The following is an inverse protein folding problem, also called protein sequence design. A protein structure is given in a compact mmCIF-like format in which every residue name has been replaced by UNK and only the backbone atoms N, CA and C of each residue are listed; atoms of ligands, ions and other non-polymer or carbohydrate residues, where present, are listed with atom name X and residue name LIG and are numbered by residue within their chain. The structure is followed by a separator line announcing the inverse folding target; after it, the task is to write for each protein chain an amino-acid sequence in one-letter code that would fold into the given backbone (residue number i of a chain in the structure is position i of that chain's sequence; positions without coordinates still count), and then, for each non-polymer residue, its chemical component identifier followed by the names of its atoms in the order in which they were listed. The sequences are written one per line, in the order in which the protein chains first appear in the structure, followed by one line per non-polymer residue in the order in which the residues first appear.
data_IF_866094208861
#
_entry.id   IF_866094208861
#
_cell.length_a   1.000
_cell.length_b   1.000
_cell.length_c   1.000
_cell.angle_alpha   90.00
_cell.angle_beta   90.00
_cell.angle_gamma   90.00
#
_symmetry.space_group_name_H-M   'P 1'
#
loop_
_entity.id
_entity.type
_entity.pdbx_description
1 polymer ?
#
# COMPACT_ATOMS: atom_id res chain seq x y z
N UNK A 1 -61.75 -19.73 67.78
CA UNK A 1 -61.57 -20.14 66.37
C UNK A 1 -60.64 -19.40 65.66
N UNK A 2 -59.77 -18.84 66.15
CA UNK A 2 -58.97 -17.74 65.16
C UNK A 2 -57.10 -18.18 65.24
N UNK A 3 -56.94 -19.01 65.72
CA UNK A 3 -55.63 -19.00 65.67
C UNK A 3 -54.98 -19.92 64.59
N UNK A 4 -56.01 -21.38 64.54
CA UNK A 4 -55.50 -22.11 62.82
C UNK A 4 -55.40 -21.90 61.32
N UNK A 5 -56.12 -20.43 61.13
CA UNK A 5 -56.05 -20.11 60.02
C UNK A 5 -55.12 -19.31 59.77
N UNK A 6 -54.41 -18.75 60.69
CA UNK A 6 -53.11 -17.68 60.26
C UNK A 6 -51.75 -18.46 59.99
N UNK A 7 -51.26 -19.68 60.66
CA UNK A 7 -50.09 -20.86 60.72
C UNK A 7 -50.40 -21.19 59.27
N UNK A 8 -51.80 -21.43 58.82
CA UNK A 8 -51.62 -22.45 57.54
C UNK A 8 -51.55 -20.78 56.54
N UNK A 9 -51.73 -19.52 56.35
CA UNK A 9 -51.53 -18.98 55.22
C UNK A 9 -49.98 -18.45 55.15
N UNK A 10 -49.76 -18.17 56.48
CA UNK A 10 -47.66 -18.62 56.56
C UNK A 10 -47.44 -18.94 55.84
N UNK A 11 -47.42 -20.74 56.44
CA UNK A 11 -46.82 -21.49 55.51
C UNK A 11 -47.02 -22.33 54.48
N UNK A 12 -48.23 -21.86 53.66
CA UNK A 12 -48.48 -21.21 52.23
C UNK A 12 -47.84 -20.66 51.49
N UNK A 13 -47.23 -19.11 51.83
CA UNK A 13 -46.70 -18.08 51.03
C UNK A 13 -44.87 -18.50 51.51
N UNK A 14 -44.52 -18.73 52.48
CA UNK A 14 -43.21 -19.51 52.86
C UNK A 14 -42.64 -20.44 51.64
N UNK A 15 -43.92 -22.05 51.31
CA UNK A 15 -43.76 -22.57 50.25
C UNK A 15 -43.54 -22.19 49.07
N UNK A 16 -44.56 -21.33 48.92
CA UNK A 16 -44.59 -20.59 47.01
C UNK A 16 -43.50 -19.61 46.95
N UNK A 17 -42.62 -18.72 48.33
CA UNK A 17 -41.28 -18.27 47.91
C UNK A 17 -40.37 -19.36 47.79
N UNK A 18 -40.00 -20.36 48.37
CA UNK A 18 -39.42 -21.55 48.24
C UNK A 18 -39.32 -22.33 47.00
N UNK A 19 -40.54 -22.14 46.05
CA UNK A 19 -40.81 -22.53 44.93
C UNK A 19 -40.60 -21.78 43.99
N UNK A 20 -40.83 -20.09 43.87
CA UNK A 20 -39.92 -18.87 43.53
C UNK A 20 -38.78 -19.34 43.15
N UNK A 21 -37.91 -19.27 44.74
CA UNK A 21 -36.24 -19.30 44.39
C UNK A 21 -36.13 -20.52 43.82
N UNK A 22 -37.02 -21.85 44.13
CA UNK A 22 -35.97 -22.84 43.15
C UNK A 22 -36.03 -22.56 41.61
N UNK A 23 -37.31 -22.13 41.34
CA UNK A 23 -37.21 -21.29 39.59
C UNK A 23 -36.08 -20.76 39.28
N UNK A 24 -36.02 -20.04 40.25
CA UNK A 24 -34.79 -19.14 40.11
C UNK A 24 -33.39 -19.44 39.65
N UNK A 25 -32.92 -20.17 40.84
CA UNK A 25 -31.98 -21.35 40.78
C UNK A 25 -31.87 -22.08 39.34
N UNK A 26 -33.06 -22.83 38.89
CA UNK A 26 -33.13 -23.68 37.52
C UNK A 26 -32.98 -22.89 36.33
N UNK A 27 -33.61 -22.26 36.47
CA UNK A 27 -33.70 -20.72 35.20
C UNK A 27 -32.06 -20.30 34.91
N UNK A 28 -31.17 -19.40 36.27
CA UNK A 28 -29.71 -19.58 36.48
C UNK A 28 -28.78 -20.51 36.03
N UNK A 29 -28.73 -21.89 36.56
CA UNK A 29 -28.66 -22.98 36.22
C UNK A 29 -28.33 -23.38 34.23
N UNK A 30 -29.67 -23.19 33.95
CA UNK A 30 -29.89 -23.35 32.13
C UNK A 30 -29.31 -22.41 31.45
N UNK A 31 -29.23 -21.46 31.81
CA UNK A 31 -28.48 -19.98 31.62
C UNK A 31 -27.12 -20.23 31.37
N UNK A 32 -26.14 -20.80 32.77
CA UNK A 32 -24.65 -21.26 32.67
C UNK A 32 -24.63 -22.20 31.49
N UNK A 33 -25.63 -23.41 31.60
CA UNK A 33 -25.13 -24.49 30.91
C UNK A 33 -25.34 -24.13 28.64
N UNK A 34 -26.12 -23.32 28.56
CA UNK A 34 -25.82 -22.68 27.54
C UNK A 34 -25.01 -21.62 27.59
N UNK A 35 -24.77 -21.10 28.35
CA UNK A 35 -23.20 -20.15 28.32
C UNK A 35 -21.75 -21.17 27.76
N UNK A 36 -21.67 -22.22 28.47
CA UNK A 36 -21.12 -23.52 28.74
C UNK A 36 -21.22 -23.89 26.93
N UNK A 37 -22.08 -24.24 26.58
CA UNK A 37 -22.35 -24.83 25.37
C UNK A 37 -21.66 -24.19 24.26
N UNK A 38 -21.79 -22.63 24.09
CA UNK A 38 -21.93 -21.32 23.28
C UNK A 38 -20.30 -21.58 23.28
N UNK A 39 -19.75 -21.23 24.23
CA UNK A 39 -18.26 -21.16 24.26
C UNK A 39 -17.26 -22.39 23.69
N UNK A 40 -17.74 -23.50 24.22
CA UNK A 40 -17.16 -24.62 23.98
C UNK A 40 -17.84 -25.05 21.97
N UNK A 41 -18.44 -24.09 21.47
CA UNK A 41 -19.13 -24.39 20.04
C UNK A 41 -18.07 -23.61 19.40
N UNK A 42 -18.13 -22.19 20.22
CA UNK A 42 -17.01 -20.83 19.70
C UNK A 42 -15.17 -21.66 19.77
N UNK A 43 -14.82 -22.47 20.74
CA UNK A 43 -13.56 -23.01 20.74
C UNK A 43 -12.99 -24.30 19.41
N UNK A 44 -14.40 -24.74 19.47
CA UNK A 44 -14.83 -26.32 17.81
C UNK A 44 -14.64 -25.12 16.57
N UNK A 45 -15.09 -23.98 16.90
CA UNK A 45 -14.82 -23.23 15.27
C UNK A 45 -13.69 -22.51 14.82
N UNK A 46 -12.49 -22.04 15.97
CA UNK A 46 -11.40 -21.58 16.33
C UNK A 46 -10.72 -21.98 15.91
N UNK A 47 -10.82 -23.95 16.18
CA UNK A 47 -10.03 -25.23 15.77
C UNK A 47 -9.53 -24.96 14.77
N UNK A 48 -11.54 -25.08 14.04
CA UNK A 48 -11.38 -25.44 12.52
C UNK A 48 -10.75 -24.50 11.87
N UNK A 49 -11.05 -23.35 12.15
CA UNK A 49 -10.43 -22.19 10.92
C UNK A 49 -8.61 -22.12 10.73
N UNK A 50 -8.10 -22.49 12.38
CA UNK A 50 -6.82 -22.81 12.28
C UNK A 50 -6.11 -23.89 11.34
N UNK A 51 -6.77 -25.10 11.78
CA UNK A 51 -6.62 -26.33 10.39
C UNK A 51 -6.88 -25.94 9.05
N UNK A 52 -7.63 -25.33 8.85
CA UNK A 52 -8.20 -24.82 7.32
C UNK A 52 -6.98 -23.99 7.06
N UNK A 53 -6.46 -23.11 7.46
CA UNK A 53 -5.71 -21.90 7.16
C UNK A 53 -3.73 -22.86 7.39
N UNK A 54 -3.58 -23.61 7.60
CA UNK A 54 -2.82 -24.54 7.58
C UNK A 54 -1.98 -25.68 6.29
N UNK A 55 -3.76 -26.08 5.72
CA UNK A 55 -3.59 -26.76 4.71
C UNK A 55 -3.60 -26.04 3.20
N UNK A 56 -3.27 -25.05 2.82
CA UNK A 56 -3.62 -23.76 1.58
C UNK A 56 -1.92 -22.71 1.52
N UNK A 57 -1.01 -22.97 1.23
CA UNK A 57 -0.32 -23.12 0.28
C UNK A 57 1.68 -24.12 0.81
N UNK A 58 1.77 -24.93 -0.69
CA UNK A 58 2.31 -23.99 -1.71
C UNK A 58 2.27 -25.24 -2.90
N UNK A 59 2.09 -24.49 -3.99
CA UNK A 59 1.61 -25.60 -5.43
C UNK A 59 1.74 -24.41 -6.49
N UNK A 60 2.31 -24.04 -6.91
CA UNK A 60 3.09 -23.94 -8.33
C UNK A 60 3.85 -22.87 -8.71
N UNK A 61 5.38 -23.18 -9.03
CA UNK A 61 6.13 -22.74 -9.66
C UNK A 61 6.49 -23.65 -10.73
N UNK A 62 6.77 -22.74 -11.80
CA UNK A 62 7.46 -23.24 -13.00
C UNK A 62 6.65 -23.59 -15.07
N UNK A 63 6.82 -22.62 -15.83
CA UNK A 63 6.71 -22.99 -17.50
C UNK A 63 5.52 -22.59 -17.83
N UNK A 64 5.69 -21.29 -18.45
CA UNK A 64 6.13 -21.21 -20.24
C UNK A 64 6.18 -19.79 -20.66
N UNK A 65 6.73 -19.87 -21.14
CA UNK A 65 6.92 -18.94 -22.50
C UNK A 65 8.36 -19.70 -23.89
N UNK A 66 7.83 -19.83 -25.39
CA UNK A 66 7.79 -18.44 -25.53
C UNK A 66 6.70 -18.83 -27.06
N UNK A 67 6.22 -17.49 -27.90
CA UNK A 67 5.81 -17.32 -29.25
C UNK A 67 5.67 -16.36 -29.51
N UNK A 68 6.51 -16.41 -30.46
CA UNK A 68 6.75 -14.70 -31.30
C UNK A 68 5.61 -14.70 -32.61
N UNK A 69 4.76 -13.64 -32.82
CA UNK A 69 4.64 -13.16 -34.01
C UNK A 69 4.62 -12.21 -34.42
N UNK A 70 5.71 -11.18 -35.71
CA UNK A 70 5.37 -10.14 -36.54
C UNK A 70 4.39 -10.00 -37.53
N UNK A 71 4.07 -8.80 -37.27
CA UNK A 71 3.58 -8.40 -38.73
C UNK A 71 2.51 -6.84 -38.04
N UNK A 72 2.43 -5.83 -38.62
CA UNK A 72 2.92 -4.80 -39.85
C UNK A 72 2.14 -3.73 -39.85
N UNK A 73 2.71 -2.51 -39.42
CA UNK A 73 2.22 -1.26 -40.11
C UNK A 73 2.56 -0.81 -41.44
N UNK A 74 1.74 -0.24 -42.23
CA UNK A 74 2.15 0.86 -41.93
C UNK A 74 0.42 1.79 -42.63
N UNK A 75 0.44 2.84 -41.87
CA UNK A 75 -0.02 4.23 -42.91
C UNK A 75 0.33 5.71 -42.28
N UNK A 76 0.68 6.66 -42.87
CA UNK A 76 1.33 8.00 -42.99
C UNK A 76 -0.01 8.57 -43.66
N UNK A 77 -0.24 9.95 -43.13
CA UNK A 77 -0.77 11.43 -43.69
C UNK A 77 -0.30 12.51 -42.70
N UNK A 78 0.99 12.96 -42.62
CA UNK A 78 1.26 14.32 -43.53
C UNK A 78 0.29 15.57 -43.38
N UNK A 79 0.00 16.63 -43.45
CA UNK A 79 1.22 17.79 -43.01
C UNK A 79 0.58 18.67 -42.76
N UNK A 80 0.43 19.51 -41.99
CA UNK A 80 0.93 21.10 -42.42
C UNK A 80 1.60 21.95 -40.90
N UNK A 81 2.14 22.91 -41.52
CA UNK A 81 3.03 23.83 -41.06
C UNK A 81 3.44 25.07 -41.72
N UNK A 82 3.73 26.19 -41.76
CA UNK A 82 4.06 27.19 -40.31
C UNK A 82 3.29 28.57 -40.64
N UNK A 83 3.47 29.51 -39.35
CA UNK A 83 3.32 30.67 -39.22
C UNK A 83 4.60 31.39 -38.43
N UNK A 84 5.54 31.70 -38.40
CA UNK A 84 6.26 33.29 -38.21
C UNK A 84 5.51 34.04 -37.27
N UNK A 85 6.39 34.04 -35.92
CA UNK A 85 8.01 34.94 -35.65
C UNK A 85 7.02 36.58 -35.52
N UNK A 86 7.90 36.70 -35.02
CA UNK A 86 8.04 38.02 -34.13
C UNK A 86 9.10 38.01 -32.84
N UNK A 87 9.90 39.04 -33.02
CA UNK A 87 11.84 38.69 -32.04
C UNK A 87 11.34 39.79 -31.36
N UNK A 88 12.09 39.93 -30.03
CA UNK A 88 12.36 40.81 -29.12
C UNK A 88 13.50 40.62 -28.67
N UNK A 89 14.72 41.27 -28.59
CA UNK A 89 15.73 41.28 -27.66
C UNK A 89 16.51 42.85 -27.32
N UNK A 90 17.27 43.15 -26.55
CA UNK A 90 17.07 42.94 -24.78
C UNK A 90 17.02 44.46 -24.26
N UNK A 91 16.57 44.21 -23.33
CA UNK A 91 16.66 45.33 -22.37
C UNK A 91 17.53 44.88 -20.57
N UNK A 92 18.73 45.69 -20.65
CA UNK A 92 19.01 46.22 -19.40
C UNK A 92 19.26 45.17 -18.12
N UNK A 93 19.88 44.65 -17.80
CA UNK A 93 20.09 44.18 -16.06
C UNK A 93 20.68 45.80 -15.33
N UNK A 94 20.08 45.75 -14.34
CA UNK A 94 20.20 46.70 -13.06
C UNK A 94 21.24 45.95 -12.30
N UNK A 95 22.03 45.91 -11.80
CA UNK A 95 22.78 45.86 -10.90
C UNK A 95 22.61 45.82 -9.88
N UNK A 96 22.56 44.93 -8.42
CA UNK A 96 22.38 44.82 -6.72
C UNK A 96 23.53 44.16 -6.69
N UNK A 97 24.90 44.44 -6.49
CA UNK A 97 25.93 44.07 -5.63
C UNK A 97 25.26 43.38 -4.07
N UNK A 98 25.74 42.53 -3.33
CA UNK A 98 26.30 42.22 -2.65
C UNK A 98 27.27 41.36 -2.42
N UNK A 99 28.34 43.20 -1.92
CA UNK A 99 29.26 42.59 -0.31
C UNK A 99 30.10 41.36 -0.65
N UNK A 100 31.14 41.43 -0.84
CA UNK A 100 32.63 40.94 -0.75
C UNK A 100 32.05 40.50 0.83
N UNK A 101 31.79 38.73 0.83
CA UNK A 101 32.25 38.18 2.62
C UNK A 101 33.67 37.47 2.33
N UNK A 102 34.87 38.02 2.78
CA UNK A 102 35.74 37.28 3.46
C UNK A 102 36.38 36.20 3.19
N UNK A 103 37.34 35.94 2.33
CA UNK A 103 37.82 34.83 2.15
C UNK A 103 38.74 34.49 3.46
N UNK A 104 38.38 33.41 3.75
CA UNK A 104 38.62 32.74 5.26
C UNK A 104 39.94 31.56 4.55
N UNK A 105 41.22 32.44 4.65
CA UNK A 105 42.50 31.37 4.24
C UNK A 105 41.94 29.59 4.35
N UNK A 106 42.42 28.79 3.34
CA UNK A 106 42.47 27.70 3.97
C UNK A 106 43.40 26.83 5.12
N UNK A 107 42.78 26.81 6.09
CA UNK A 107 43.42 26.30 7.03
C UNK A 107 42.91 24.74 7.38
N UNK A 108 43.34 23.95 6.58
CA UNK A 108 44.16 22.32 6.82
C UNK A 108 44.20 21.91 5.54
N UNK A 109 45.94 21.73 5.19
CA UNK A 109 46.37 20.80 4.10
C UNK A 109 46.09 19.52 4.80
N UNK A 110 45.18 18.98 3.56
CA UNK A 110 44.66 17.66 3.91
C UNK A 110 45.84 16.69 3.92
N UNK A 111 45.68 15.60 4.52
CA UNK A 111 47.15 14.35 4.46
C UNK A 111 47.73 14.52 3.30
N UNK A 112 48.90 14.89 3.04
CA UNK A 112 50.03 15.12 1.45
C UNK A 112 49.66 13.58 1.06
N UNK A 113 49.48 13.96 -0.52
CA UNK A 113 48.75 12.63 -1.21
C UNK A 113 50.14 11.83 -1.12
N UNK A 114 49.51 10.25 -1.19
CA UNK A 114 50.68 8.61 -0.63
C UNK A 114 50.87 9.09 -1.99
N UNK A 115 52.14 8.80 -2.84
CA UNK A 115 52.60 7.77 -4.10
C UNK A 115 52.21 6.44 -4.54
N UNK A 116 50.95 6.67 -5.03
CA UNK A 116 50.04 5.56 -5.73
C UNK A 116 51.08 4.36 -6.55
N UNK A 117 51.08 3.38 -6.35
CA UNK A 117 52.01 2.05 -6.91
C UNK A 117 51.35 2.37 -8.22
N UNK A 118 51.75 2.28 -9.58
CA UNK A 118 51.32 2.14 -10.53
C UNK A 118 51.00 0.37 -11.50
N UNK A 119 50.53 -0.18 -10.59
CA UNK A 119 49.88 -1.82 -10.70
C UNK A 119 48.45 -1.71 -9.63
N UNK A 120 48.46 -0.92 -8.76
CA UNK A 120 47.54 -1.03 -7.82
C UNK A 120 46.65 -0.51 -8.19
N UNK A 121 45.12 -1.45 -8.07
CA UNK A 121 43.98 -0.78 -8.68
C UNK A 121 43.00 -1.06 -7.52
N UNK A 122 42.22 -0.35 -7.34
CA UNK A 122 41.69 0.01 -6.48
C UNK A 122 39.92 -0.11 -6.83
N UNK A 123 39.11 -1.13 -6.22
CA UNK A 123 37.50 -1.14 -6.75
C UNK A 123 36.61 -0.96 -5.96
N UNK A 124 35.97 -0.16 -5.92
CA UNK A 124 34.41 0.12 -5.58
C UNK A 124 33.45 0.18 -5.75
N UNK A 125 32.20 -0.27 -5.06
CA UNK A 125 30.93 -0.01 -5.69
C UNK A 125 30.26 1.19 -4.77
N UNK A 126 29.66 1.77 -5.96
CA UNK A 126 28.66 2.56 -5.54
C UNK A 126 27.51 2.59 -5.84
N UNK A 127 26.04 2.76 -4.99
CA UNK A 127 24.60 2.88 -5.42
C UNK A 127 23.74 3.68 -5.15
N UNK A 128 22.80 4.48 -5.99
CA UNK A 128 21.73 5.73 -5.15
C UNK A 128 20.54 4.95 -6.18
N UNK A 129 19.22 5.28 -5.74
CA UNK A 129 18.20 4.31 -6.09
C UNK A 129 18.18 2.94 -7.05
N UNK A 130 17.68 2.98 -8.10
CA UNK A 130 18.22 1.59 -8.54
C UNK A 130 19.57 1.73 -9.30
N UNK A 131 20.66 2.37 -9.51
CA UNK A 131 21.66 2.47 -10.38
C UNK A 131 22.69 2.52 -9.30
N UNK A 132 23.33 1.32 -10.11
CA UNK A 132 24.90 0.35 -9.47
C UNK A 132 25.88 0.89 -10.61
N UNK A 133 27.36 1.84 -9.86
CA UNK A 133 28.48 1.44 -10.21
C UNK A 133 29.35 1.05 -9.45
N UNK A 134 29.99 0.23 -10.68
CA UNK A 134 31.60 -0.29 -10.15
C UNK A 134 32.35 0.43 -10.51
N UNK A 135 33.31 0.64 -9.88
CA UNK A 135 34.52 1.59 -9.91
C UNK A 135 36.10 1.36 -9.94
N UNK A 136 36.60 1.53 -10.61
CA UNK A 136 37.93 0.94 -10.39
C UNK A 136 38.89 2.37 -10.54
N UNK A 137 40.10 2.59 -9.73
CA UNK A 137 40.75 3.42 -10.00
C UNK A 137 42.07 3.06 -10.08
N UNK A 138 43.12 4.07 -10.87
CA UNK A 138 44.14 3.50 -11.20
C UNK A 138 45.50 4.64 -11.33
N UNK A 139 46.67 4.60 -10.93
CA UNK A 139 47.41 5.44 -10.89
C UNK A 139 47.86 5.90 -12.52
N UNK A 140 47.48 7.60 -12.86
CA UNK A 140 47.85 7.75 -14.30
C UNK A 140 46.89 9.46 -14.40
N UNK A 141 46.52 10.23 -15.04
CA UNK A 141 46.69 11.22 -15.95
C UNK A 141 45.48 12.20 -15.80
N UNK A 142 44.29 11.11 -15.15
CA UNK A 142 42.88 12.25 -14.82
C UNK A 142 41.76 11.64 -15.66
N UNK A 143 42.17 10.39 -16.42
CA UNK A 143 41.38 10.11 -17.26
C UNK A 143 39.96 9.36 -16.92
N UNK A 144 38.73 9.60 -17.64
CA UNK A 144 37.36 8.88 -17.07
C UNK A 144 36.88 8.40 -18.25
N UNK A 145 37.05 6.91 -18.24
CA UNK A 145 36.28 6.22 -18.88
C UNK A 145 34.86 5.57 -18.61
N UNK A 146 33.59 5.70 -18.73
CA UNK A 146 32.78 5.21 -18.25
C UNK A 146 31.76 4.39 -19.14
N UNK A 147 31.55 3.19 -19.42
CA UNK A 147 31.16 2.15 -20.21
C UNK A 147 31.73 2.12 -21.64
N UNK A 148 32.98 2.58 -21.82
CA UNK A 148 33.83 2.98 -22.83
C UNK A 148 33.56 4.39 -23.64
N UNK A 149 32.84 5.49 -22.64
CA UNK A 149 32.77 6.81 -23.20
C UNK A 149 33.47 7.57 -22.41
N UNK A 150 33.77 8.61 -22.70
CA UNK A 150 33.99 10.25 -21.93
C UNK A 150 33.03 10.56 -20.42
N UNK A 151 33.93 11.50 -20.14
CA UNK A 151 33.07 12.01 -19.02
C UNK A 151 31.56 12.95 -20.02
N UNK A 152 32.46 13.96 -20.82
CA UNK A 152 31.25 14.72 -20.88
C UNK A 152 30.52 14.06 -22.04
N UNK A 153 30.97 12.68 -22.83
CA UNK A 153 29.56 12.07 -23.46
C UNK A 153 28.61 11.27 -22.65
N UNK A 154 29.36 10.80 -22.12
CA UNK A 154 28.12 10.25 -20.77
C UNK A 154 27.28 10.98 -20.00
N UNK A 155 27.86 12.11 -19.63
CA UNK A 155 27.11 13.35 -18.56
C UNK A 155 26.92 14.42 -19.29
N UNK A 156 26.24 14.76 -20.05
CA UNK A 156 25.47 16.19 -20.67
C UNK A 156 25.45 17.27 -20.19
N UNK A 157 25.41 17.09 -18.91
CA UNK A 157 24.85 18.10 -17.84
C UNK A 157 26.24 18.51 -17.08
N UNK A 158 26.55 19.46 -17.08
CA UNK A 158 27.74 20.06 -16.18
C UNK A 158 27.63 20.16 -14.90
N UNK A 159 26.06 20.06 -14.30
CA UNK A 159 26.54 20.03 -13.05
C UNK A 159 26.56 18.00 -12.44
N UNK A 160 26.34 17.32 -13.49
CA UNK A 160 27.01 16.13 -13.28
C UNK A 160 28.27 15.87 -13.46
N UNK A 161 28.87 16.57 -14.36
CA UNK A 161 30.16 16.16 -14.79
C UNK A 161 30.94 16.63 -13.07
N UNK A 162 30.35 17.78 -12.62
CA UNK A 162 31.41 18.47 -11.52
C UNK A 162 30.76 17.11 -10.30
N UNK A 163 29.86 17.00 -10.23
CA UNK A 163 29.47 15.97 -9.06
C UNK A 163 30.22 14.31 -8.80
N UNK A 164 30.78 13.90 -10.10
CA UNK A 164 31.70 13.23 -10.21
C UNK A 164 33.14 13.36 -10.16
N UNK A 165 33.51 14.65 -10.13
CA UNK A 165 35.10 15.21 -9.90
C UNK A 165 35.04 15.46 -8.78
N UNK A 166 34.32 16.07 -7.99
CA UNK A 166 33.77 16.14 -6.20
C UNK A 166 34.67 15.25 -5.76
N UNK A 167 34.98 14.26 -5.13
CA UNK A 167 35.45 13.40 -4.76
C UNK A 167 37.07 13.51 -4.98
N UNK A 168 37.58 13.47 -5.76
CA UNK A 168 39.00 14.10 -6.55
C UNK A 168 39.67 15.42 -6.04
N UNK A 169 39.05 16.33 -6.25
CA UNK A 169 38.91 17.42 -6.25
C UNK A 169 39.20 18.04 -4.40
N UNK A 170 37.99 17.28 -3.71
CA UNK A 170 38.47 17.54 -2.61
C UNK A 170 39.44 16.61 -1.30
N UNK A 171 39.90 15.67 -2.34
CA UNK A 171 41.23 15.01 -1.94
C UNK A 171 42.58 15.13 -2.70
N UNK A 172 42.43 16.21 -3.70
CA UNK A 172 43.59 16.78 -4.29
C UNK A 172 44.36 15.55 -5.53
N UNK A 173 43.45 14.08 -5.50
CA UNK A 173 43.58 13.29 -6.29
C UNK A 173 43.78 13.63 -7.74
N UNK A 174 43.01 15.34 -8.20
CA UNK A 174 42.86 15.67 -9.32
C UNK A 174 44.14 15.31 -10.43
N UNK A 175 44.25 14.46 -11.50
CA UNK A 175 44.67 14.44 -12.53
C UNK A 175 46.12 13.11 -12.21
N UNK A 176 45.98 13.00 -10.99
CA UNK A 176 46.79 11.79 -10.64
C UNK A 176 46.21 10.18 -10.72
N UNK A 177 44.60 10.17 -10.80
CA UNK A 177 44.34 8.56 -10.43
C UNK A 177 43.42 8.61 -11.58
N UNK A 178 43.13 7.63 -12.68
CA UNK A 178 42.17 7.03 -14.03
C UNK A 178 41.04 6.78 -13.46
N UNK A 179 39.95 6.91 -13.80
CA UNK A 179 38.74 6.03 -13.22
C UNK A 179 37.78 5.64 -14.72
N UNK A 180 37.89 4.14 -14.11
CA UNK A 180 37.31 3.80 -14.92
C UNK A 180 35.71 2.77 -14.53
N UNK A 181 34.45 3.44 -14.82
CA UNK A 181 33.57 2.80 -14.26
C UNK A 181 32.43 2.49 -15.41
N UNK A 182 31.98 0.79 -14.51
CA UNK A 182 30.66 0.35 -15.37
C UNK A 182 29.49 0.68 -14.27
N UNK A 183 28.49 1.17 -15.40
CA UNK A 183 27.40 1.75 -14.99
C UNK A 183 25.95 0.92 -15.26
N UNK A 184 25.18 0.85 -14.50
CA UNK A 184 24.28 0.04 -15.11
C UNK A 184 23.42 0.67 -14.22
N UNK A 185 21.29 0.73 -14.24
CA UNK A 185 20.58 1.10 -13.99
C UNK A 185 20.40 2.45 -13.92
N UNK A 186 19.10 2.51 -13.54
CA UNK A 186 18.46 4.06 -12.95
C UNK A 186 18.72 4.68 -14.27
N UNK A 187 18.73 6.13 -13.99
CA UNK A 187 18.83 7.88 -15.01
C UNK A 187 20.10 8.29 -14.31
N UNK A 188 20.39 8.79 -16.05
CA UNK A 188 21.40 9.55 -15.60
C UNK A 188 21.81 10.66 -14.22
N UNK A 189 21.30 10.90 -13.51
CA UNK A 189 21.58 12.10 -12.15
C UNK A 189 21.77 11.12 -11.03
N UNK A 190 21.03 9.65 -11.19
CA UNK A 190 21.33 8.71 -9.90
C UNK A 190 22.55 7.86 -10.59
N UNK A 191 23.02 7.54 -11.63
CA UNK A 191 23.91 7.15 -12.14
C UNK A 191 25.06 7.83 -11.57
N UNK A 192 25.37 8.93 -12.00
CA UNK A 192 26.02 10.05 -11.95
C UNK A 192 27.04 10.05 -10.24
N UNK A 193 25.62 10.11 -9.14
CA UNK A 193 25.45 10.10 -7.87
C UNK A 193 26.13 8.50 -7.20
N UNK A 194 25.80 7.69 -7.88
CA UNK A 194 26.55 6.18 -7.60
C UNK A 194 28.09 6.52 -8.49
N UNK A 195 28.47 6.98 -8.98
CA UNK A 195 29.91 7.10 -9.27
C UNK A 195 30.42 7.66 -8.58
N UNK A 196 30.27 9.33 -7.84
CA UNK A 196 30.72 9.62 -7.11
C UNK A 196 31.06 8.88 -6.11
N UNK A 197 29.83 8.17 -5.37
CA UNK A 197 30.02 7.11 -4.07
C UNK A 197 30.73 6.02 -4.66
N UNK A 198 31.05 5.58 -5.73
CA UNK A 198 32.24 4.85 -6.10
C UNK A 198 33.51 5.18 -5.64
N UNK A 199 33.82 6.44 -6.21
CA UNK A 199 34.95 6.89 -6.40
C UNK A 199 35.43 6.88 -4.77
N UNK A 200 34.28 8.00 -3.96
CA UNK A 200 34.99 8.14 -2.58
C UNK A 200 35.13 6.98 -1.85
N UNK A 201 34.59 5.69 -2.30
CA UNK A 201 35.26 4.14 -1.51
C UNK A 201 36.46 4.14 -2.26
N UNK A 202 36.34 4.35 -3.14
CA UNK A 202 37.95 3.58 -3.86
C UNK A 202 38.86 3.98 -3.25
N UNK A 203 38.76 5.81 -3.07
CA UNK A 203 39.58 6.60 -2.60
C UNK A 203 39.95 6.15 -1.22
N UNK A 204 39.54 5.18 -0.65
CA UNK A 204 39.53 4.33 0.92
C UNK A 204 40.46 3.64 1.44
N UNK A 205 40.77 2.95 -0.06
CA UNK A 205 41.67 1.79 -0.23
C UNK A 205 42.94 2.67 -0.70
N UNK A 206 43.19 3.62 -1.41
CA UNK A 206 44.25 3.87 -1.73
C UNK A 206 44.88 4.48 -0.51
N UNK A 207 44.22 5.74 0.16
CA UNK A 207 44.62 6.66 1.53
C UNK A 207 43.63 6.41 2.41
N UNK A 208 43.95 5.64 3.37
CA UNK A 208 43.14 5.17 4.76
C UNK A 208 42.87 6.62 5.51
N UNK A 209 43.77 7.27 5.15
CA UNK A 209 43.71 8.82 6.66
C UNK A 209 42.20 9.98 5.54
N UNK A 210 42.27 9.82 4.17
CA UNK A 210 41.45 10.57 3.65
C UNK A 210 40.08 10.03 3.89
N UNK A 211 39.74 9.23 4.82
CA UNK A 211 38.47 8.64 5.43
C UNK A 211 37.80 9.58 6.70
N UNK A 212 38.41 10.23 7.55
CA UNK A 212 37.82 11.33 8.06
C UNK A 212 37.29 12.59 7.07
N UNK A 213 38.35 13.01 5.92
CA UNK A 213 37.59 14.58 5.36
C UNK A 213 36.56 14.07 4.86
N UNK A 214 36.38 12.68 4.06
CA UNK A 214 35.50 12.14 3.33
C UNK A 214 34.33 11.85 3.74
N UNK A 215 34.59 11.35 4.99
CA UNK A 215 33.40 11.62 6.05
C UNK A 215 32.86 13.01 6.60
N UNK A 216 33.09 14.03 7.21
CA UNK A 216 33.00 15.07 7.16
C UNK A 216 32.18 15.99 6.22
N UNK A 217 32.97 15.80 4.67
CA UNK A 217 32.13 16.31 3.58
C UNK A 217 31.08 15.38 3.26
N UNK A 218 30.06 14.26 3.98
CA UNK A 218 29.26 13.54 3.33
C UNK A 218 29.67 12.46 2.24
N UNK A 219 30.56 12.73 1.54
CA UNK A 219 31.21 11.74 0.59
C UNK A 219 30.93 9.90 0.77
N UNK A 220 30.89 9.79 1.62
CA UNK A 220 30.66 7.88 2.25
C UNK A 220 29.58 7.74 2.69
N UNK A 221 28.40 8.84 2.62
CA UNK A 221 26.99 8.91 3.30
C UNK A 221 26.31 8.10 1.99
N UNK A 222 25.66 6.69 1.90
CA UNK A 222 24.85 7.04 1.04
C UNK A 222 23.25 7.54 0.95
N UNK A 223 23.01 8.02 -0.08
CA UNK A 223 21.58 8.83 -0.09
C UNK A 223 20.74 7.18 -0.09
N UNK A 224 19.86 7.43 0.88
CA UNK A 224 19.10 6.54 1.23
C UNK A 224 17.72 6.35 0.22
N UNK A 225 17.48 7.53 -0.64
CA UNK A 225 16.44 8.37 -0.68
C UNK A 225 16.04 7.30 -2.10
N UNK A 226 14.63 6.37 -2.14
CA UNK A 226 14.01 5.44 -3.16
C UNK A 226 13.01 5.99 -3.51
N UNK A 227 12.51 5.74 -4.64
CA UNK A 227 10.79 6.00 -4.77
C UNK A 227 9.97 5.35 -4.15
N UNK A 228 9.06 5.67 -3.24
CA UNK A 228 8.22 5.22 -2.65
C UNK A 228 7.06 4.43 -3.38
N UNK A 229 6.86 3.13 -2.70
CA UNK A 229 5.85 2.44 -3.56
C UNK A 229 4.24 3.22 -3.67
N UNK A 230 3.51 3.80 -4.84
CA UNK A 230 2.19 4.06 -4.73
C UNK A 230 1.34 3.33 -4.38
N UNK A 231 1.17 3.37 -3.07
CA UNK A 231 -0.40 2.68 -2.04
C UNK A 231 -1.72 3.18 -2.34
N UNK A 232 -2.14 4.84 -2.53
CA UNK A 232 -3.14 5.43 -2.84
C UNK A 232 -3.96 5.27 -3.94
N UNK A 233 -3.44 4.90 -5.25
CA UNK A 233 -3.79 5.35 -6.30
C UNK A 233 -4.54 3.74 -6.70
N UNK A 234 -4.05 2.67 -6.10
CA UNK A 234 -4.43 1.58 -6.22
C UNK A 234 -5.57 1.08 -5.34
N UNK A 235 -5.90 2.04 -4.26
CA UNK A 235 -7.47 2.26 -3.94
C UNK A 235 -8.76 2.58 -4.27
N UNK A 236 -8.15 3.81 -4.77
CA UNK A 236 -8.82 4.78 -5.72
C UNK A 236 -9.36 3.60 -7.00
N UNK A 237 -7.96 3.27 -7.83
CA UNK A 237 -8.70 2.39 -9.05
C UNK A 237 -9.57 1.15 -8.71
N UNK A 238 -9.44 0.79 -7.70
CA UNK A 238 -9.99 -0.60 -6.74
C UNK A 238 -11.58 0.10 -7.08
N UNK A 239 -11.80 0.71 -6.00
CA UNK A 239 -13.37 1.45 -5.80
C UNK A 239 -13.88 2.15 -7.01
N UNK A 240 -13.16 2.47 -8.48
CA UNK A 240 -13.35 2.56 -9.14
C UNK A 240 -13.77 1.73 -10.44
N UNK A 241 -12.97 0.49 -10.01
CA UNK A 241 -13.35 -0.90 -10.62
C UNK A 241 -14.40 -1.59 -10.09
N UNK A 242 -14.66 -1.59 -8.67
CA UNK A 242 -15.84 -1.84 -7.77
C UNK A 242 -17.40 -1.41 -8.43
N UNK A 243 -16.92 0.12 -8.77
CA UNK A 243 -18.32 1.51 -9.38
C UNK A 243 -18.63 0.04 -10.64
N UNK A 244 -17.82 -0.06 -11.22
CA UNK A 244 -17.99 0.10 -12.70
C UNK A 244 -18.87 -1.68 -12.54
N UNK A 245 -18.36 -2.71 -11.20
CA UNK A 245 -19.00 -4.09 -11.66
C UNK A 245 -20.44 -3.72 -11.30
N UNK A 246 -20.31 -2.91 -10.12
CA UNK A 246 -21.57 -2.35 -9.68
C UNK A 246 -22.57 -1.98 -10.97
N UNK A 247 -22.08 -1.20 -11.63
CA UNK A 247 -22.92 -0.79 -13.00
C UNK A 247 -23.23 -2.04 -13.79
N UNK A 248 -22.40 -3.05 -14.26
CA UNK A 248 -22.16 -4.12 -15.35
C UNK A 248 -23.70 -5.09 -14.36
N UNK A 249 -23.09 -5.20 -13.17
CA UNK A 249 -24.43 -6.45 -12.45
C UNK A 249 -25.73 -5.43 -12.61
N UNK A 250 -25.89 -4.11 -12.34
CA UNK A 250 -27.17 -3.39 -12.52
C UNK A 250 -27.95 -3.50 -14.30
N UNK A 251 -27.38 -3.40 -14.45
CA UNK A 251 -27.44 -4.15 -16.32
C UNK A 251 -27.77 -5.30 -16.32
N UNK A 252 -27.17 -6.09 -15.96
CA UNK A 252 -27.41 -7.32 -16.39
C UNK A 252 -28.30 -7.95 -15.56
N UNK A 253 -29.64 -7.20 -14.24
CA UNK A 253 -29.91 -7.54 -13.32
C UNK A 253 -31.39 -7.81 -14.24
N UNK A 254 -31.69 -7.30 -14.95
CA UNK A 254 -32.99 -7.64 -15.70
C UNK A 254 -33.54 -8.97 -16.99
N UNK A 255 -31.97 -9.48 -17.51
CA UNK A 255 -31.95 -9.98 -18.55
C UNK A 255 -30.98 -11.58 -17.88
N UNK A 256 -29.74 -11.11 -17.36
CA UNK A 256 -29.10 -12.25 -16.91
C UNK A 256 -28.60 -12.12 -15.65
N UNK A 257 -28.82 -13.08 -14.77
CA UNK A 257 -28.73 -13.18 -13.30
C UNK A 257 -27.99 -13.75 -13.05
N UNK A 258 -27.14 -14.73 -13.96
CA UNK A 258 -25.94 -15.43 -13.33
C UNK A 258 -24.53 -14.29 -13.39
N UNK A 259 -24.79 -13.73 -14.46
CA UNK A 259 -23.89 -12.34 -15.15
C UNK A 259 -23.82 -11.61 -13.71
N UNK A 260 -25.28 -10.74 -13.28
CA UNK A 260 -25.59 -9.83 -12.18
C UNK A 260 -24.99 -10.42 -10.83
N UNK A 261 -25.02 -11.55 -10.10
CA UNK A 261 -24.82 -12.25 -8.93
C UNK A 261 -22.92 -12.58 -9.26
N UNK A 262 -22.24 -12.53 -10.46
CA UNK A 262 -20.88 -12.81 -10.90
C UNK A 262 -20.05 -11.09 -10.76
N UNK A 263 -21.12 -10.23 -11.15
CA UNK A 263 -20.66 -9.07 -11.07
C UNK A 263 -20.83 -8.30 -9.83
N UNK A 264 -21.52 -8.51 -9.21
CA UNK A 264 -22.18 -7.93 -7.82
C UNK A 264 -21.38 -8.69 -6.57
N UNK A 265 -20.60 -9.98 -6.84
CA UNK A 265 -19.79 -10.49 -6.06
C UNK A 265 -18.59 -9.70 -6.49
N UNK A 266 -17.83 -9.66 -7.58
CA UNK A 266 -16.25 -9.18 -7.85
C UNK A 266 -16.78 -7.42 -7.46
N UNK A 267 -17.66 -7.33 -7.04
CA UNK A 267 -18.12 -5.77 -6.59
C UNK A 267 -17.78 -5.21 -4.79
N UNK A 268 -18.28 -6.40 -4.19
CA UNK A 268 -18.09 -6.73 -3.00
C UNK A 268 -16.70 -7.02 -2.39
N UNK A 269 -16.21 -7.42 -3.57
CA UNK A 269 -14.59 -8.58 -3.13
C UNK A 269 -13.40 -7.10 -3.50
N UNK A 270 -14.27 -6.40 -4.83
CA UNK A 270 -13.16 -4.86 -4.84
C UNK A 270 -13.03 -3.69 -3.62
N UNK A 271 -14.50 -3.62 -3.09
CA UNK A 271 -15.01 -2.65 -2.28
C UNK A 271 -15.55 -3.03 -1.02
N UNK A 272 -15.27 -3.96 -0.01
CA UNK A 272 -16.02 -4.50 1.02
C UNK A 272 -16.54 -3.78 1.48
N UNK A 273 -16.04 -1.92 2.10
CA UNK A 273 -16.70 -1.32 2.72
C UNK A 273 -17.84 -0.34 2.27
N UNK A 274 -18.07 -0.90 1.08
CA UNK A 274 -19.38 -0.10 0.13
C UNK A 274 -20.86 -0.70 0.38
N UNK A 275 -21.66 -0.40 0.95
CA UNK A 275 -22.86 -0.88 1.50
C UNK A 275 -23.87 -0.96 0.16
N UNK A 276 -23.95 -0.37 -0.59
CA UNK A 276 -24.61 -0.14 -1.83
C UNK A 276 -24.17 -1.73 -2.72
N UNK A 277 -22.90 -1.89 -2.82
CA UNK A 277 -22.69 -3.54 -3.16
C UNK A 277 -23.51 -4.51 -2.40
N UNK A 278 -23.27 -4.54 -1.28
CA UNK A 278 -23.92 -5.49 -0.85
C UNK A 278 -25.24 -5.68 -0.45
N UNK A 279 -26.17 -4.21 -0.62
CA UNK A 279 -27.56 -4.19 -0.57
C UNK A 279 -28.06 -4.77 -2.30
N UNK A 280 -27.27 -4.63 -3.14
CA UNK A 280 -27.93 -5.04 -4.34
C UNK A 280 -27.12 -6.56 -4.71
N UNK A 281 -26.07 -6.87 -3.77
CA UNK A 281 -25.93 -8.27 -4.02
C UNK A 281 -26.77 -8.93 -3.11
N UNK A 282 -27.29 -8.51 -1.77
CA UNK A 282 -28.30 -9.42 -0.94
C UNK A 282 -29.85 -9.31 -1.91
N UNK A 283 -30.12 -8.30 -2.35
CA UNK A 283 -31.63 -8.28 -2.99
C UNK A 283 -31.90 -8.99 -4.24
N UNK A 284 -30.33 -9.44 -5.21
CA UNK A 284 -30.33 -10.47 -6.07
C UNK A 284 -30.43 -12.01 -5.06
N UNK A 285 -29.80 -12.17 -4.29
CA UNK A 285 -30.21 -13.21 -3.54
C UNK A 285 -31.50 -13.75 -3.23
N UNK A 286 -31.91 -12.38 -2.48
CA UNK A 286 -33.21 -13.03 -2.40
C UNK A 286 -34.14 -13.83 -3.63
N UNK A 287 -33.90 -12.98 -4.37
CA UNK A 287 -34.60 -13.06 -5.61
C UNK A 287 -33.97 -14.53 -6.23
N UNK A 288 -33.13 -14.82 -5.88
CA UNK A 288 -32.39 -16.80 -6.94
C UNK A 288 -33.56 -17.31 -5.62
N UNK A 289 -33.53 -16.84 -4.42
CA UNK A 289 -33.53 -17.96 -3.79
C UNK A 289 -32.38 -18.51 -2.28
N UNK A 290 -31.36 -17.35 -2.50
CA UNK A 290 -30.80 -17.97 -1.68
C UNK A 290 -30.18 -17.00 -0.48
N UNK A 291 -30.99 -17.39 0.17
CA UNK A 291 -31.44 -16.54 1.51
C UNK A 291 -30.68 -16.63 2.86
N UNK A 292 -30.03 -17.48 2.61
CA UNK A 292 -29.02 -17.69 3.89
C UNK A 292 -27.66 -16.64 3.38
N UNK A 293 -27.75 -16.38 1.91
CA UNK A 293 -26.33 -15.69 1.86
C UNK A 293 -26.74 -14.15 1.44
N UNK A 294 -28.28 -14.08 1.32
CA UNK A 294 -29.02 -12.69 1.35
C UNK A 294 -28.93 -11.69 3.05
N UNK A 295 -28.72 -13.08 3.98
CA UNK A 295 -28.89 -12.45 5.21
C UNK A 295 -27.36 -12.38 5.85
N UNK A 296 -26.17 -12.90 4.87
CA UNK A 296 -25.23 -12.27 5.55
C UNK A 296 -25.06 -10.74 4.55
N UNK A 297 -25.22 -11.17 3.56
CA UNK A 297 -25.09 -9.28 3.11
C UNK A 297 -25.74 -8.38 3.63
N UNK A 298 -27.28 -8.79 4.42
CA UNK A 298 -27.92 -7.45 5.17
C UNK A 298 -27.04 -7.33 6.08
N UNK A 299 -26.46 -8.07 6.87
CA UNK A 299 -26.14 -8.35 8.13
C UNK A 299 -24.72 -7.54 7.73
N UNK A 300 -24.08 -7.38 6.54
CA UNK A 300 -22.59 -6.81 6.08
C UNK A 300 -23.39 -5.20 6.23
N UNK A 301 -24.15 -4.86 5.55
CA UNK A 301 -24.10 -3.45 5.32
C UNK A 301 -24.85 -2.98 6.93
N UNK A 302 -25.49 -3.51 7.74
CA UNK A 302 -26.13 -3.10 9.03
C UNK A 302 -24.92 -3.39 9.84
N UNK A 303 -23.58 -3.75 9.64
CA UNK A 303 -22.44 -3.40 10.41
C UNK A 303 -21.61 -2.16 9.84
N UNK A 304 -21.62 -1.81 8.45
CA UNK A 304 -21.19 -0.72 7.81
C UNK A 304 -21.66 0.52 8.39
N UNK A 305 -23.87 0.23 8.67
CA UNK A 305 -24.31 1.46 8.99
C UNK A 305 -23.85 1.87 10.40
N UNK A 306 -23.42 0.46 11.41
CA UNK A 306 -23.13 1.18 12.53
C UNK A 306 -21.97 1.66 12.78
N UNK A 307 -20.77 1.10 12.04
CA UNK A 307 -19.42 1.61 11.98
C UNK A 307 -19.16 3.19 11.60
N UNK A 308 -20.24 3.84 10.70
CA UNK A 308 -20.48 5.14 10.17
C UNK A 308 -21.28 5.78 10.83
N UNK A 309 -22.00 5.25 12.06
CA UNK A 309 -23.31 5.80 12.28
C UNK A 309 -24.21 6.34 11.46
N UNK A 310 -24.33 6.11 10.82
CA UNK A 310 -25.46 6.37 9.90
C UNK A 310 -26.81 5.47 9.79
N UNK A 311 -27.45 6.24 10.37
CA UNK A 311 -29.41 5.64 10.59
C UNK A 311 -30.04 5.37 9.27
N UNK A 312 -29.68 6.07 8.43
CA UNK A 312 -30.54 5.84 6.93
C UNK A 312 -29.74 4.19 6.55
N UNK A 313 -28.71 4.08 6.46
CA UNK A 313 -28.03 2.47 5.96
C UNK A 313 -28.55 1.93 6.82
N UNK A 314 -28.83 1.49 8.49
CA UNK A 314 -29.39 0.94 9.72
C UNK A 314 -30.71 0.88 9.47
N UNK A 315 -31.65 1.39 8.65
CA UNK A 315 -33.13 1.48 8.58
C UNK A 315 -32.94 0.98 7.09
N UNK A 316 -32.34 1.01 6.44
CA UNK A 316 -32.38 0.27 5.29
C UNK A 316 -32.01 -1.18 5.09
N UNK A 317 -30.99 -1.48 5.81
CA UNK A 317 -30.10 -2.84 6.23
C UNK A 317 -31.08 -3.73 7.09
N UNK A 318 -32.36 -3.21 8.12
CA UNK A 318 -32.89 -3.83 9.28
C UNK A 318 -34.44 -4.09 8.33
N UNK A 319 -34.48 -3.10 7.51
CA UNK A 319 -35.73 -3.13 6.79
C UNK A 319 -35.75 -4.40 5.98
N UNK A 320 -34.64 -4.58 4.82
CA UNK A 320 -34.16 -6.02 4.18
C UNK A 320 -33.68 -6.84 5.24
N UNK A 321 -33.75 -7.03 6.28
CA UNK A 321 -34.04 -8.27 7.10
C UNK A 321 -35.17 -8.71 7.32
N UNK A 322 -35.78 -7.78 7.57
CA UNK A 322 -37.63 -7.55 7.73
C UNK A 322 -37.65 -8.40 6.80
N UNK A 323 -37.48 -7.85 5.19
CA UNK A 323 -38.27 -8.61 4.48
C UNK A 323 -37.99 -10.32 3.50
N UNK A 324 -36.38 -10.24 4.61
CA UNK A 324 -35.70 -11.43 4.31
C UNK A 324 -36.57 -12.66 4.89
N UNK A 325 -36.56 -12.40 6.36
CA UNK A 325 -37.27 -13.03 7.31
C UNK A 325 -38.94 -13.59 6.78
N UNK A 326 -39.80 -12.44 6.35
CA UNK A 326 -40.77 -12.52 6.11
C UNK A 326 -41.14 -13.56 4.81
N UNK A 327 -40.10 -13.43 3.80
CA UNK A 327 -39.69 -14.43 2.60
C UNK A 327 -39.23 -15.87 3.48
N UNK A 328 -38.74 -16.12 4.39
CA UNK A 328 -38.54 -17.46 5.16
C UNK A 328 -39.61 -17.85 5.86
N UNK A 329 -40.56 -17.08 5.96
CA UNK A 329 -41.97 -17.01 6.97
C UNK A 329 -41.73 -17.20 8.45
N UNK A 330 -40.45 -16.58 8.72
CA UNK A 330 -40.28 -15.90 10.07
C UNK A 330 -41.25 -14.78 10.27
N UNK A 331 -42.23 -14.76 11.04
CA UNK A 331 -42.98 -13.51 11.06
C UNK A 331 -42.58 -12.60 12.17
N UNK A 332 -42.40 -13.01 13.15
CA UNK A 332 -41.77 -12.89 14.49
C UNK A 332 -40.88 -12.30 14.25
N UNK A 333 -39.84 -12.92 13.60
CA UNK A 333 -38.32 -12.04 13.76
C UNK A 333 -38.57 -10.42 12.22
N UNK A 334 -39.72 -11.09 11.48
CA UNK A 334 -39.94 -10.03 10.00
C UNK A 334 -40.64 -8.72 10.86
N UNK A 335 -41.39 -8.85 12.04
CA UNK A 335 -41.88 -7.38 12.79
C UNK A 335 -41.23 -6.95 13.42
N UNK A 336 -40.30 -7.69 14.56
CA UNK A 336 -39.21 -7.32 14.71
C UNK A 336 -38.34 -6.39 14.36
N UNK A 337 -37.64 -6.93 13.13
CA UNK A 337 -37.06 -5.61 12.05
C UNK A 337 -37.27 -4.92 11.58
N UNK A 338 -38.48 -4.65 11.39
CA UNK A 338 -39.43 -4.07 10.62
C UNK A 338 -39.91 -2.92 11.69
N UNK A 339 -39.76 -3.52 12.99
CA UNK A 339 -40.02 -2.22 14.10
C UNK A 339 -38.92 -1.07 14.20
N UNK A 340 -37.87 -1.96 13.90
CA UNK A 340 -36.93 -1.31 14.12
C UNK A 340 -36.23 -0.55 13.00
N UNK A 341 -36.61 -0.72 12.08
CA UNK A 341 -36.36 0.09 10.51
C UNK A 341 -37.55 1.38 10.41
N UNK A 342 -38.62 1.29 11.51
CA UNK A 342 -39.13 2.43 11.38
C UNK A 342 -39.16 3.35 12.20
N UNK A 343 -38.24 2.83 13.60
CA UNK A 343 -38.02 3.33 14.89
C UNK A 343 -37.12 4.23 14.55
N UNK A 344 -36.27 3.56 13.53
CA UNK A 344 -34.61 4.14 12.70
C UNK A 344 -34.83 5.57 11.87
N UNK A 345 -36.08 5.16 11.17
CA UNK A 345 -36.81 6.81 9.93
C UNK A 345 -37.62 7.30 10.75
N UNK A 346 -37.77 7.44 11.94
CA UNK A 346 -39.03 8.21 13.03
C UNK A 346 -37.97 9.18 13.52
N UNK A 347 -36.49 8.54 13.73
CA UNK A 347 -35.77 9.57 14.69
C UNK A 347 -34.64 10.60 14.37
#
# INVERSE_FOLDING_TARGET
MAGRKKDKTEKEAEAEKKAEAKKKDKAEKKVEAEKKAEAKKKDKAEKKVEAEAEAEEPAKAEAEEPAKAEAEEPAKAEAEEPAKAEAEEPAKAEAEEPAKAEAEEPADAGPQPIEVPADARYSATGKRKTSVARVILRSGKGAFELNGRTLESYFPRPTLQALVRQPLELTGYTGRLDVRARIHGGGVSGQADAVRHGIAKALMEVDPQLRTELKRRQQLTRDPRVKERRKAEGAAALKEAASAARHIGALAFLHDTDKALAAYREAVDLDPDNADGWNRLGYLLRRTGDLDNAEQACRRVLALGNRVDNQELLAVATGNLGILYSTRGDLDRAEEMYGKSLALNEA
#
